data_IF_733239010181
#
_entry.id   IF_733239010181
#
_cell.length_a   1.000
_cell.length_b   1.000
_cell.length_c   1.000
_cell.angle_alpha   90.00
_cell.angle_beta   90.00
_cell.angle_gamma   90.00
#
_symmetry.space_group_name_H-M   'P 1'
#
loop_
_entity.id
_entity.type
_entity.pdbx_description
1 polymer ?
#
# COMPACT_ATOMS: atom_id res chain seq x y z
N UNK A 1 18.26 -5.62 -24.27
CA UNK A 1 18.10 -6.93 -23.64
C UNK A 1 18.50 -6.55 -22.25
N UNK A 2 20.29 -6.50 -22.67
CA UNK A 2 21.13 -6.37 -21.36
C UNK A 2 21.15 -5.19 -20.47
N UNK A 3 21.02 -4.11 -21.43
CA UNK A 3 21.40 -2.88 -20.53
C UNK A 3 19.55 -2.95 -20.02
N UNK A 4 18.42 -2.97 -20.27
CA UNK A 4 16.81 -2.84 -19.27
C UNK A 4 17.12 -4.31 -18.09
N UNK A 5 17.91 -5.29 -18.23
CA UNK A 5 17.91 -6.07 -17.39
C UNK A 5 18.70 -5.40 -16.33
N UNK A 6 20.22 -5.28 -16.18
CA UNK A 6 21.14 -4.47 -15.92
C UNK A 6 20.34 -3.03 -14.93
N UNK A 7 19.20 -1.87 -15.07
CA UNK A 7 18.52 -1.52 -15.12
C UNK A 7 17.20 -2.09 -13.72
N UNK A 8 16.65 -2.90 -14.28
CA UNK A 8 16.01 -4.13 -13.24
C UNK A 8 16.14 -4.44 -11.97
N UNK A 9 17.80 -4.81 -12.50
CA UNK A 9 18.29 -4.75 -10.83
C UNK A 9 18.99 -3.92 -10.50
N UNK A 10 19.05 -2.47 -11.02
CA UNK A 10 19.37 -1.23 -10.05
C UNK A 10 21.08 -1.35 -10.03
N UNK A 11 20.94 -1.85 -11.47
CA UNK A 11 23.00 -1.49 -12.18
C UNK A 11 23.00 -0.61 -12.58
N UNK A 12 22.48 0.79 -12.56
CA UNK A 12 22.53 1.95 -13.62
C UNK A 12 23.83 2.02 -13.91
N UNK A 13 24.72 2.21 -13.18
CA UNK A 13 26.26 2.41 -14.20
C UNK A 13 26.51 1.94 -15.05
N UNK A 14 26.36 0.44 -14.86
CA UNK A 14 26.56 -1.19 -15.96
C UNK A 14 25.81 -1.07 -16.84
N UNK A 15 24.49 -0.50 -16.65
CA UNK A 15 23.33 -0.32 -18.03
C UNK A 15 24.11 1.43 -19.03
N UNK A 16 24.45 1.87 -18.43
CA UNK A 16 24.69 3.25 -19.17
C UNK A 16 25.89 2.73 -19.83
N UNK A 17 26.83 1.79 -19.41
CA UNK A 17 28.11 1.58 -19.76
C UNK A 17 27.52 0.57 -21.22
N UNK A 18 26.76 -0.16 -20.82
CA UNK A 18 26.09 -1.12 -22.19
C UNK A 18 25.34 0.26 -23.28
N UNK A 19 24.91 0.62 -23.16
CA UNK A 19 24.27 1.50 -23.41
C UNK A 19 25.34 2.69 -24.70
N UNK A 20 25.83 3.02 -23.97
CA UNK A 20 27.27 3.89 -25.09
C UNK A 20 27.48 2.64 -25.98
N UNK A 21 27.57 1.33 -26.06
CA UNK A 21 28.30 0.74 -27.01
C UNK A 21 27.30 0.31 -28.19
N UNK A 22 26.11 0.68 -28.01
CA UNK A 22 25.02 0.76 -28.87
C UNK A 22 25.31 1.86 -30.22
N UNK A 23 25.64 1.07 -31.21
CA UNK A 23 25.56 1.83 -32.40
C UNK A 23 24.35 2.38 -33.19
N UNK A 24 23.24 2.56 -32.27
CA UNK A 24 22.13 2.96 -33.27
C UNK A 24 21.25 3.89 -32.21
N UNK A 25 21.75 5.14 -32.24
CA UNK A 25 20.95 5.93 -31.47
C UNK A 25 18.83 6.42 -31.87
N UNK A 26 18.98 5.42 -33.12
CA UNK A 26 17.96 5.80 -33.59
C UNK A 26 17.02 4.49 -33.43
N UNK A 27 17.35 3.81 -32.69
CA UNK A 27 16.56 2.74 -32.05
C UNK A 27 15.92 2.80 -31.27
N UNK A 28 14.39 1.92 -31.79
CA UNK A 28 13.75 2.23 -30.70
C UNK A 28 13.14 2.32 -29.35
N UNK A 29 13.58 0.87 -28.71
CA UNK A 29 14.32 -0.02 -27.63
C UNK A 29 15.57 1.00 -26.87
N UNK A 30 16.19 1.35 -27.78
CA UNK A 30 17.46 2.38 -27.14
C UNK A 30 16.93 4.05 -26.60
N UNK A 31 15.74 4.01 -27.37
CA UNK A 31 15.18 5.86 -27.16
C UNK A 31 14.69 5.63 -25.62
N UNK A 32 13.86 4.51 -25.37
CA UNK A 32 13.02 3.84 -24.27
C UNK A 32 13.83 3.78 -23.05
N UNK A 33 15.16 3.14 -23.53
CA UNK A 33 15.86 2.52 -22.05
C UNK A 33 16.65 4.25 -21.78
N UNK A 34 16.72 5.17 -22.45
CA UNK A 34 17.55 6.42 -22.55
C UNK A 34 16.71 7.16 -21.64
N UNK A 35 14.76 7.47 -22.26
CA UNK A 35 14.45 8.10 -21.22
C UNK A 35 14.31 7.25 -19.87
N UNK A 36 13.61 5.91 -19.86
CA UNK A 36 13.85 5.04 -18.44
C UNK A 36 14.69 6.10 -17.44
N UNK A 37 15.98 6.29 -17.85
CA UNK A 37 17.25 6.41 -17.55
C UNK A 37 17.16 8.13 -16.77
N UNK A 38 16.44 8.30 -18.01
CA UNK A 38 16.09 10.75 -17.30
C UNK A 38 14.99 10.12 -16.35
N UNK A 39 14.01 9.58 -16.60
CA UNK A 39 13.13 9.58 -15.95
C UNK A 39 13.47 8.64 -14.53
N UNK A 40 14.30 8.01 -14.24
CA UNK A 40 14.97 7.57 -12.98
C UNK A 40 15.76 8.45 -12.30
N UNK A 41 16.58 9.99 -13.28
CA UNK A 41 17.36 10.50 -12.78
C UNK A 41 16.39 12.15 -12.43
N UNK A 42 15.12 11.46 -12.77
CA UNK A 42 13.94 13.04 -12.28
C UNK A 42 14.38 14.05 -13.45
N UNK A 43 14.85 13.53 -14.55
CA UNK A 43 14.99 15.02 -15.54
C UNK A 43 13.70 14.18 -16.57
N UNK A 44 12.49 14.56 -16.53
CA UNK A 44 11.39 14.32 -16.52
C UNK A 44 10.72 15.23 -18.30
N UNK A 45 11.57 16.22 -18.53
CA UNK A 45 11.25 17.03 -19.79
C UNK A 45 12.25 16.38 -20.60
N UNK A 46 13.28 16.00 -19.86
CA UNK A 46 14.64 15.44 -21.42
C UNK A 46 14.33 13.97 -22.07
N UNK A 47 13.45 12.88 -21.42
CA UNK A 47 12.53 11.92 -20.91
C UNK A 47 11.26 12.16 -22.11
N UNK A 48 10.93 13.12 -21.83
CA UNK A 48 9.72 13.61 -23.06
C UNK A 48 9.59 13.78 -24.04
N UNK A 49 11.02 14.43 -24.45
CA UNK A 49 11.12 14.98 -25.43
C UNK A 49 11.62 13.81 -26.43
N UNK A 50 12.84 12.70 -25.94
CA UNK A 50 13.07 11.65 -26.64
C UNK A 50 11.81 11.16 -27.01
N UNK A 51 10.90 10.80 -26.03
CA UNK A 51 9.64 9.95 -26.21
C UNK A 51 9.00 11.12 -27.42
N UNK A 52 9.03 12.08 -27.09
CA UNK A 52 7.99 12.81 -28.09
C UNK A 52 8.69 12.47 -29.67
N UNK A 53 9.91 12.70 -29.56
CA UNK A 53 10.69 12.41 -31.46
C UNK A 53 10.12 10.47 -31.64
N UNK A 54 10.51 10.07 -30.73
CA UNK A 54 9.97 8.54 -31.01
C UNK A 54 8.81 8.30 -31.49
N UNK A 55 7.65 9.20 -30.55
CA UNK A 55 6.14 8.72 -30.92
C UNK A 55 5.90 9.74 -32.63
N UNK A 56 6.88 10.72 -32.89
CA UNK A 56 6.54 11.59 -34.00
C UNK A 56 7.40 10.29 -35.04
N UNK A 57 8.32 9.87 -34.71
CA UNK A 57 9.21 9.15 -36.00
C UNK A 57 8.66 8.09 -36.64
N UNK A 58 7.61 7.23 -35.46
CA UNK A 58 6.46 5.95 -35.51
C UNK A 58 4.90 6.47 -35.85
N UNK A 59 5.01 7.64 -36.19
CA UNK A 59 3.61 8.01 -36.70
C UNK A 59 3.10 7.88 -35.69
N UNK A 60 2.75 8.15 -34.29
CA UNK A 60 2.26 7.84 -33.74
C UNK A 60 1.71 6.70 -33.31
N UNK A 61 2.30 5.39 -33.64
CA UNK A 61 1.52 4.22 -33.67
C UNK A 61 0.95 3.72 -32.27
N UNK A 62 -0.13 2.91 -32.27
CA UNK A 62 -0.47 2.49 -31.15
C UNK A 62 0.47 2.11 -30.19
N UNK A 63 1.23 1.08 -30.37
CA UNK A 63 1.81 0.19 -29.38
C UNK A 63 3.08 1.10 -28.70
N UNK A 64 3.77 2.08 -29.22
CA UNK A 64 4.38 3.18 -29.32
C UNK A 64 3.56 4.12 -27.99
N UNK A 65 2.73 4.48 -28.20
CA UNK A 65 1.77 5.74 -27.03
C UNK A 65 1.56 5.08 -26.32
N UNK A 66 1.09 3.18 -26.11
CA UNK A 66 0.50 2.56 -25.01
C UNK A 66 2.13 2.49 -23.83
N UNK A 67 3.10 2.32 -25.07
CA UNK A 67 4.29 2.22 -24.42
C UNK A 67 4.96 3.49 -23.46
N UNK A 68 4.65 4.60 -24.21
CA UNK A 68 5.06 5.61 -22.91
C UNK A 68 4.24 6.05 -21.91
N UNK A 69 2.68 5.18 -22.50
CA UNK A 69 1.77 5.59 -21.27
C UNK A 69 2.46 5.29 -20.21
N UNK A 70 2.49 3.72 -20.34
CA UNK A 70 2.93 2.93 -19.05
C UNK A 70 4.13 3.30 -18.28
N UNK A 71 5.09 3.69 -19.17
CA UNK A 71 6.36 4.61 -18.81
C UNK A 71 6.16 5.26 -17.86
N UNK A 72 5.30 6.22 -18.07
CA UNK A 72 4.85 7.27 -16.59
C UNK A 72 3.84 7.42 -15.67
N UNK A 73 3.45 5.71 -15.70
CA UNK A 73 2.00 5.16 -15.03
C UNK A 73 3.15 4.64 -13.81
N UNK A 74 4.15 4.05 -14.49
CA UNK A 74 4.72 2.92 -13.33
C UNK A 74 5.62 3.87 -12.67
N UNK A 75 5.77 5.10 -13.18
CA UNK A 75 6.64 6.05 -12.00
C UNK A 75 5.91 7.14 -11.20
N UNK A 76 4.46 6.89 -11.12
CA UNK A 76 3.54 7.85 -10.79
C UNK A 76 3.60 9.30 -11.29
N UNK A 77 3.88 9.53 -12.75
CA UNK A 77 4.05 10.91 -13.12
C UNK A 77 2.92 11.43 -13.96
N UNK A 78 1.94 11.43 -13.27
CA UNK A 78 0.22 11.50 -13.53
C UNK A 78 0.26 13.18 -15.21
N UNK A 79 1.32 13.84 -14.76
CA UNK A 79 0.68 14.83 -15.82
C UNK A 79 1.53 14.24 -17.29
N UNK A 80 2.50 13.73 -17.21
CA UNK A 80 3.23 13.49 -17.96
C UNK A 80 2.41 11.80 -18.55
N UNK A 81 1.51 11.40 -17.64
CA UNK A 81 0.84 10.05 -18.03
C UNK A 81 -0.46 10.41 -19.30
N UNK A 82 -1.05 11.88 -18.27
CA UNK A 82 -2.42 12.60 -18.94
C UNK A 82 -2.08 13.24 -20.39
N UNK A 83 -0.88 13.51 -20.56
CA UNK A 83 -0.42 14.00 -22.00
C UNK A 83 -0.55 12.74 -23.11
N UNK A 84 -0.09 12.21 -22.79
CA UNK A 84 -0.06 11.14 -23.40
C UNK A 84 -1.64 10.26 -23.77
N UNK A 85 -2.15 9.99 -22.79
CA UNK A 85 -3.23 9.74 -22.59
C UNK A 85 -4.02 10.83 -23.65
N UNK A 86 -4.33 11.99 -23.56
CA UNK A 86 -4.87 12.95 -24.69
C UNK A 86 -3.84 12.92 -25.87
N UNK A 87 -3.12 12.50 -26.09
CA UNK A 87 -2.43 12.34 -27.54
C UNK A 87 -2.82 10.93 -28.26
N UNK A 88 -2.97 9.93 -27.53
CA UNK A 88 -3.67 8.72 -27.45
C UNK A 88 -5.19 8.49 -28.16
N UNK A 89 -6.04 9.82 -27.39
CA UNK A 89 -7.41 10.11 -27.79
C UNK A 89 -7.41 10.79 -28.47
N UNK A 90 -6.59 11.68 -29.18
CA UNK A 90 -6.87 11.90 -30.30
C UNK A 90 -6.34 11.58 -31.68
N UNK A 91 -5.44 10.26 -31.70
CA UNK A 91 -5.28 9.82 -32.74
C UNK A 91 -6.16 8.64 -32.86
N UNK A 92 -6.84 7.77 -31.88
CA UNK A 92 -7.39 6.70 -31.89
C UNK A 92 -8.74 7.03 -31.82
N UNK A 93 -9.83 6.21 -32.21
CA UNK A 93 -10.93 6.04 -31.71
C UNK A 93 -11.46 5.41 -30.97
N UNK A 94 -11.78 5.91 -29.59
CA UNK A 94 -11.87 5.15 -28.62
C UNK A 94 -13.34 4.80 -28.18
N UNK A 95 -14.26 4.90 -29.06
CA UNK A 95 -15.85 4.24 -29.48
C UNK A 95 -15.10 2.70 -29.22
N UNK A 96 -14.43 2.17 -30.62
CA UNK A 96 -14.42 0.93 -31.15
C UNK A 96 -13.29 0.40 -30.70
N UNK A 97 -11.87 0.70 -30.82
CA UNK A 97 -10.58 0.05 -30.23
C UNK A 97 -10.67 -0.31 -29.16
N UNK A 98 -11.21 0.07 -28.07
CA UNK A 98 -10.77 -0.74 -26.86
C UNK A 98 -11.82 -2.28 -26.88
N UNK A 99 -13.03 -2.22 -27.62
CA UNK A 99 -13.42 -3.48 -27.88
C UNK A 99 -12.66 -4.53 -28.48
N UNK A 100 -11.70 -4.15 -29.51
CA UNK A 100 -11.21 -5.33 -30.39
C UNK A 100 -9.36 -5.10 -29.40
N UNK A 101 -9.28 -4.24 -28.57
CA UNK A 101 -7.90 -4.49 -28.48
C UNK A 101 -7.61 -4.41 -26.52
N UNK A 102 -7.26 -5.62 -26.26
CA UNK A 102 -6.86 -6.05 -24.67
C UNK A 102 -6.03 -5.12 -24.39
N UNK A 103 -4.64 -4.85 -24.97
CA UNK A 103 -3.42 -4.14 -24.11
C UNK A 103 -3.90 -2.70 -24.18
N UNK A 104 -4.50 -1.98 -25.10
CA UNK A 104 -5.33 -0.29 -24.90
C UNK A 104 -6.73 -0.51 -23.70
N UNK A 105 -7.19 -1.62 -23.44
CA UNK A 105 -7.94 -1.82 -22.19
C UNK A 105 -6.56 -2.14 -20.78
N UNK A 106 -5.98 -2.55 -20.80
CA UNK A 106 -4.94 -3.23 -19.85
C UNK A 106 -4.01 -1.50 -19.86
N UNK A 107 -3.65 -1.05 -20.35
CA UNK A 107 -3.15 0.32 -20.61
C UNK A 107 -3.80 1.55 -19.78
N UNK A 108 -5.36 1.17 -20.03
CA UNK A 108 -6.46 2.52 -19.18
C UNK A 108 -7.12 2.20 -18.42
N UNK A 109 -6.76 0.48 -17.92
CA UNK A 109 -6.96 0.41 -16.44
C UNK A 109 -5.92 0.51 -15.54
N UNK A 110 -4.46 0.56 -15.62
CA UNK A 110 -3.69 0.87 -15.05
C UNK A 110 -3.28 1.98 -14.95
N UNK A 111 -3.39 2.96 -15.75
CA UNK A 111 -3.57 4.59 -15.98
C UNK A 111 -5.09 5.25 -14.78
N UNK A 112 -5.85 4.36 -15.20
CA UNK A 112 -7.16 4.96 -14.46
C UNK A 112 -6.81 4.51 -12.65
N UNK A 113 -6.63 3.13 -13.02
CA UNK A 113 -6.02 3.18 -11.24
C UNK A 113 -5.18 3.62 -10.49
N UNK A 114 -4.20 3.51 -10.84
CA UNK A 114 -3.33 4.47 -10.28
C UNK A 114 -3.42 5.97 -10.28
N UNK A 115 -4.03 6.73 -11.05
CA UNK A 115 -4.30 7.86 -10.75
C UNK A 115 -5.60 8.43 -9.83
N UNK A 116 -6.75 7.09 -9.56
CA UNK A 116 -7.95 7.01 -8.67
C UNK A 116 -8.64 7.23 -8.77
N UNK A 117 -8.96 7.30 -10.61
CA UNK A 117 -10.21 7.01 -11.00
C UNK A 117 -11.44 5.53 -12.05
N UNK A 118 -11.27 4.94 -10.21
CA UNK A 118 -11.91 3.51 -10.76
C UNK A 118 -13.39 3.71 -11.07
N UNK A 119 -13.76 4.64 -11.67
CA UNK A 119 -15.32 4.77 -12.18
C UNK A 119 -14.92 4.23 -14.05
N UNK A 120 -13.63 4.95 -13.95
CA UNK A 120 -13.14 5.14 -15.89
C UNK A 120 -12.48 3.45 -16.00
N UNK A 121 -11.36 2.93 -14.76
CA UNK A 121 -11.33 1.71 -14.91
C UNK A 121 -11.87 0.73 -15.56
N UNK A 122 -13.59 0.60 -14.67
CA UNK A 122 -14.49 -0.48 -14.10
C UNK A 122 -14.66 -1.06 -15.62
N UNK A 123 -15.48 -0.48 -16.67
CA UNK A 123 -15.78 -0.56 -18.19
C UNK A 123 -14.59 -1.64 -18.61
N UNK A 124 -13.84 -0.98 -18.64
CA UNK A 124 -12.49 -1.43 -19.21
C UNK A 124 -12.55 -3.10 -18.64
N UNK A 125 -12.40 -3.24 -17.36
CA UNK A 125 -12.34 -3.87 -16.82
C UNK A 125 -13.07 -5.10 -16.57
N UNK A 126 -14.25 -4.73 -17.03
CA UNK A 126 -15.27 -5.80 -17.67
C UNK A 126 -15.34 -6.15 -18.57
N UNK A 127 -14.75 -4.75 -19.60
CA UNK A 127 -14.95 -5.54 -20.57
C UNK A 127 -14.02 -6.86 -20.99
N UNK A 128 -13.01 -6.57 -20.65
CA UNK A 128 -11.61 -7.82 -20.46
C UNK A 128 -12.33 -8.92 -19.85
N UNK A 129 -13.04 -8.94 -18.72
CA UNK A 129 -13.21 -10.06 -17.78
C UNK A 129 -14.18 -10.58 -18.59
N UNK A 130 -15.25 -9.68 -19.52
CA UNK A 130 -16.10 -10.60 -20.48
C UNK A 130 -15.32 -12.02 -21.76
N UNK A 131 -14.63 -11.10 -21.85
CA UNK A 131 -13.41 -11.93 -22.92
C UNK A 131 -12.08 -13.15 -22.35
N UNK A 132 -12.05 -13.00 -21.36
CA UNK A 132 -11.03 -14.03 -19.74
C UNK A 132 -11.58 -13.48 -18.78
N UNK A 133 -12.79 -14.85 -18.89
CA UNK A 133 -13.51 -14.59 -17.21
C UNK A 133 -12.71 -15.39 -16.05
N UNK A 134 -11.80 -16.01 -16.49
CA UNK A 134 -10.71 -16.80 -15.50
C UNK A 134 -9.78 -15.89 -15.43
N UNK A 135 -8.94 -15.08 -15.68
CA UNK A 135 -8.06 -13.73 -14.65
C UNK A 135 -8.50 -13.50 -13.51
N UNK A 136 -7.87 -13.65 -12.26
CA UNK A 136 -7.47 -13.22 -11.08
C UNK A 136 -7.28 -12.06 -11.28
N UNK A 137 -6.37 -11.84 -12.07
CA UNK A 137 -5.59 -10.51 -11.53
C UNK A 137 -6.40 -9.32 -12.45
N UNK A 138 -7.45 -9.58 -13.14
CA UNK A 138 -8.41 -8.49 -13.29
C UNK A 138 -9.55 -8.34 -12.48
N UNK A 139 -10.21 -9.89 -11.86
CA UNK A 139 -10.77 -9.73 -11.05
C UNK A 139 -10.52 -9.13 -9.69
N UNK A 140 -9.26 -9.05 -9.14
CA UNK A 140 -8.80 -8.51 -8.03
C UNK A 140 -8.24 -7.07 -8.68
N UNK A 141 -8.08 -6.69 -9.72
CA UNK A 141 -8.30 -4.81 -9.96
C UNK A 141 -9.67 -4.54 -10.10
N UNK A 142 -10.74 -5.20 -10.57
CA UNK A 142 -11.99 -4.63 -10.45
C UNK A 142 -12.63 -4.83 -8.87
N UNK A 143 -12.20 -5.90 -8.16
CA UNK A 143 -12.31 -5.84 -6.93
C UNK A 143 -11.30 -4.45 -5.62
N UNK A 144 -10.56 -4.13 -6.07
CA UNK A 144 -9.96 -2.73 -5.95
C UNK A 144 -10.83 -1.37 -6.29
N UNK A 145 -10.93 -1.42 -7.37
CA UNK A 145 -11.79 -0.14 -8.09
C UNK A 145 -12.94 -0.29 -7.45
N UNK A 146 -14.09 -1.26 -6.94
CA UNK A 146 -15.15 -1.05 -6.46
C UNK A 146 -15.04 -0.72 -4.89
N UNK A 147 -13.16 -1.07 -4.10
CA UNK A 147 -13.46 -0.71 -2.95
C UNK A 147 -12.91 0.70 -2.76
N UNK A 148 -12.61 1.45 -3.75
CA UNK A 148 -12.10 2.75 -3.86
C UNK A 148 -13.30 3.47 -3.65
N UNK A 149 -14.56 2.76 -4.20
CA UNK A 149 -15.72 3.68 -4.35
C UNK A 149 -16.76 2.69 -3.29
N UNK A 150 -16.10 2.41 -2.19
CA UNK A 150 -17.21 2.04 -1.08
C UNK A 150 -18.13 1.18 -1.08
N UNK A 151 -18.04 0.51 -2.37
CA UNK A 151 -18.94 -0.26 -3.38
C UNK A 151 -18.71 -1.71 -2.68
N UNK A 152 -18.53 -2.29 -1.33
CA UNK A 152 -18.23 -2.97 -0.63
C UNK A 152 -18.61 -4.86 -0.86
N UNK A 153 -20.20 -4.67 -1.37
CA UNK A 153 -20.85 -5.92 -1.80
C UNK A 153 -19.75 -6.24 -3.24
N UNK A 154 -20.02 -5.31 -4.34
CA UNK A 154 -19.13 -5.62 -5.34
C UNK A 154 -18.03 -6.05 -5.34
N UNK A 155 -17.09 -5.39 -4.69
CA UNK A 155 -15.91 -5.62 -4.45
C UNK A 155 -15.77 -7.20 -3.54
N UNK A 156 -17.00 -7.64 -2.88
CA UNK A 156 -16.84 -8.81 -2.23
C UNK A 156 -17.14 -10.13 -3.63
N UNK A 157 -17.92 -9.70 -4.08
CA UNK A 157 -18.29 -10.31 -5.44
C UNK A 157 -16.88 -10.68 -6.48
N UNK A 158 -16.28 -9.46 -6.67
CA UNK A 158 -15.14 -9.54 -7.50
C UNK A 158 -14.09 -10.90 -7.08
N UNK A 159 -13.49 -10.39 -5.46
CA UNK A 159 -12.97 -11.00 -5.32
C UNK A 159 -13.33 -12.39 -4.99
N UNK A 160 -14.32 -12.81 -4.84
CA UNK A 160 -15.14 -14.46 -4.50
C UNK A 160 -14.95 -14.87 -5.69
N UNK A 161 -14.93 -14.47 -6.94
CA UNK A 161 -14.46 -14.98 -8.37
C UNK A 161 -12.80 -15.57 -8.20
N UNK A 162 -12.26 -14.26 -7.87
CA UNK A 162 -10.97 -14.26 -7.94
C UNK A 162 -10.39 -15.90 -7.41
N UNK A 163 -10.94 -15.84 -6.19
CA UNK A 163 -10.76 -17.08 -5.12
C UNK A 163 -11.46 -18.09 -5.56
N UNK A 164 -12.77 -18.34 -6.28
CA UNK A 164 -13.19 -19.59 -6.92
C UNK A 164 -12.31 -20.27 -8.28
N UNK A 165 -11.59 -18.95 -9.23
CA UNK A 165 -10.11 -19.52 -9.77
C UNK A 165 -9.14 -19.85 -8.72
N UNK A 166 -8.39 -19.29 -7.89
CA UNK A 166 -7.19 -19.59 -7.34
C UNK A 166 -7.77 -19.17 -6.06
N UNK A 167 -8.26 -20.50 -5.03
CA UNK A 167 -8.50 -20.38 -3.59
C UNK A 167 -7.03 -19.61 -2.87
N UNK A 168 -6.19 -19.65 -3.09
CA UNK A 168 -4.82 -19.81 -2.41
C UNK A 168 -4.18 -18.29 -3.28
N UNK A 169 -4.47 -17.76 -4.05
CA UNK A 169 -3.94 -16.40 -4.04
C UNK A 169 -3.79 -15.61 -3.15
N UNK A 170 -2.37 -14.94 -2.89
CA UNK A 170 -2.11 -14.35 -1.81
C UNK A 170 -3.05 -13.11 -1.70
N UNK A 171 -2.51 -12.50 -2.85
CA UNK A 171 -3.42 -10.98 -3.25
C UNK A 171 -4.70 -11.10 -2.90
N UNK A 172 -5.70 -11.80 -3.26
CA UNK A 172 -7.02 -11.80 -3.20
C UNK A 172 -7.53 -12.06 -1.70
N UNK A 173 -6.82 -13.07 -1.22
CA UNK A 173 -7.08 -13.18 0.12
C UNK A 173 -6.39 -12.15 1.03
N UNK A 174 -5.11 -11.54 0.99
CA UNK A 174 -5.31 -9.92 1.46
C UNK A 174 -5.76 -8.65 0.94
N UNK A 175 -6.73 -8.54 -0.03
CA UNK A 175 -7.51 -8.04 -0.23
C UNK A 175 -9.11 -8.22 0.24
N UNK A 176 -9.37 -9.81 0.72
CA UNK A 176 -10.94 -9.81 1.10
C UNK A 176 -10.58 -9.86 2.53
N UNK A 177 -9.17 -9.64 3.27
CA UNK A 177 -8.95 -9.96 4.72
C UNK A 177 -9.13 -8.25 5.11
N UNK A 178 -8.54 -7.59 4.20
CA UNK A 178 -8.61 -5.71 4.18
C UNK A 178 -10.09 -5.85 4.09
N UNK A 179 -10.59 -6.18 2.80
CA UNK A 179 -12.17 -5.28 2.80
C UNK A 179 -13.01 -5.97 4.42
N UNK A 180 -12.89 -7.10 4.68
CA UNK A 180 -13.57 -7.73 6.01
C UNK A 180 -13.19 -6.10 7.43
N UNK A 181 -11.66 -5.60 7.37
CA UNK A 181 -11.44 -4.67 8.04
C UNK A 181 -12.22 -3.66 7.87
N UNK A 182 -12.26 -3.41 6.79
CA UNK A 182 -12.91 -1.85 6.58
C UNK A 182 -14.46 -1.95 6.93
N UNK A 183 -15.34 -2.97 6.83
CA UNK A 183 -16.64 -3.50 7.35
C UNK A 183 -16.64 -3.59 8.41
N UNK A 184 -15.69 -3.11 9.68
CA UNK A 184 -15.86 -3.53 11.24
C UNK A 184 -15.96 -5.42 11.50
N UNK A 185 -15.88 -6.23 10.22
CA UNK A 185 -15.77 -8.11 10.77
C UNK A 185 -14.81 -8.19 10.75
N UNK A 186 -14.26 -8.04 12.05
CA UNK A 186 -12.92 -8.12 12.49
C UNK A 186 -12.61 -9.86 12.57
N UNK A 187 -13.78 -10.80 12.62
CA UNK A 187 -13.54 -12.12 12.51
C UNK A 187 -13.38 -12.53 11.54
N UNK A 188 -13.53 -12.16 10.43
CA UNK A 188 -13.71 -12.70 9.05
C UNK A 188 -12.43 -12.34 8.45
N UNK A 189 -12.24 -11.15 8.88
CA UNK A 189 -10.86 -10.58 8.07
C UNK A 189 -9.54 -11.78 9.26
N UNK A 190 -10.06 -11.82 10.14
CA UNK A 190 -8.64 -12.95 10.94
C UNK A 190 -8.98 -13.95 10.39
N UNK A 191 -9.84 -14.79 9.53
CA UNK A 191 -10.12 -16.13 8.94
C UNK A 191 -9.11 -16.42 7.86
N UNK A 192 -9.45 -14.57 6.68
CA UNK A 192 -8.27 -14.61 5.55
C UNK A 192 -6.96 -14.54 5.80
N UNK A 193 -6.59 -13.75 6.95
CA UNK A 193 -4.92 -13.75 7.26
C UNK A 193 -4.77 -14.86 7.65
N UNK A 194 -5.71 -15.66 8.69
CA UNK A 194 -5.37 -17.27 9.37
C UNK A 194 -5.11 -18.33 8.01
N UNK A 195 -5.72 -18.10 6.19
CA UNK A 195 -5.64 -19.02 5.39
C UNK A 195 -4.24 -18.02 4.36
N UNK A 196 -4.43 -16.56 4.58
CA UNK A 196 -2.81 -16.44 3.88
C UNK A 196 -1.66 -16.66 4.60
N UNK A 197 -1.77 -16.85 6.31
CA UNK A 197 -0.54 -17.25 6.94
C UNK A 197 -0.26 -18.42 6.17
N UNK A 198 -1.10 -19.38 5.82
CA UNK A 198 -0.91 -20.72 5.39
C UNK A 198 -0.18 -20.58 3.81
N UNK A 199 -1.14 -19.56 2.95
CA UNK A 199 -0.15 -19.65 1.64
C UNK A 199 0.87 -18.64 1.41
N UNK A 200 1.32 -17.61 1.67
CA UNK A 200 2.60 -17.07 1.79
C UNK A 200 3.78 -17.63 2.57
N UNK A 201 4.67 -17.03 1.95
CA UNK A 201 6.15 -17.61 2.85
C UNK A 201 6.41 -15.81 3.89
N UNK A 202 6.02 -14.84 2.97
CA UNK A 202 6.01 -13.61 3.55
C UNK A 202 5.77 -13.57 5.09
N UNK A 203 5.94 -13.93 5.81
CA UNK A 203 5.38 -13.78 7.12
C UNK A 203 4.64 -12.30 8.10
N UNK A 204 5.79 -11.71 8.47
CA UNK A 204 5.77 -10.42 9.00
C UNK A 204 4.35 -9.90 8.72
N UNK A 205 4.31 -8.84 7.69
CA UNK A 205 3.04 -8.54 7.02
C UNK A 205 1.85 -9.09 8.16
N UNK A 206 1.82 -10.42 7.85
CA UNK A 206 0.96 -11.12 8.00
C UNK A 206 0.59 -11.50 9.38
N UNK A 207 1.44 -11.74 10.56
CA UNK A 207 1.64 -11.44 11.67
C UNK A 207 1.40 -10.17 12.25
N UNK A 208 1.81 -8.88 11.23
CA UNK A 208 1.10 -7.67 12.00
C UNK A 208 -0.20 -7.77 11.93
N UNK A 209 -0.66 -7.74 10.94
CA UNK A 209 -2.38 -7.63 10.82
C UNK A 209 -2.80 -8.67 11.89
N UNK A 210 -2.57 -9.66 12.02
CA UNK A 210 -3.32 -10.27 13.29
C UNK A 210 -2.89 -10.52 14.86
N UNK A 211 -1.60 -9.31 14.73
CA UNK A 211 -1.48 -8.85 16.22
C UNK A 211 -2.20 -7.77 16.10
N UNK A 212 -2.68 -7.01 15.02
CA UNK A 212 -3.31 -5.87 15.22
C UNK A 212 -4.94 -5.70 15.76
N UNK A 213 -5.55 -7.12 15.01
CA UNK A 213 -7.09 -7.34 14.82
C UNK A 213 -6.99 -8.48 16.25
N UNK A 214 -6.17 -9.33 16.59
CA UNK A 214 -6.74 -9.53 17.78
C UNK A 214 -6.28 -8.61 19.40
N UNK A 215 -5.61 -7.60 18.55
CA UNK A 215 -5.59 -6.63 20.12
C UNK A 215 -6.83 -5.62 19.67
N UNK A 216 -7.10 -5.38 18.64
CA UNK A 216 -8.54 -4.52 18.47
C UNK A 216 -9.66 -5.54 19.41
N UNK A 217 -9.70 -6.90 19.02
CA UNK A 217 -10.59 -7.61 19.94
C UNK A 217 -10.17 -7.97 21.36
N UNK A 218 -9.70 -7.30 22.02
CA UNK A 218 -9.24 -7.37 23.32
C UNK A 218 -8.69 -8.70 23.92
N UNK A 219 -8.72 -9.93 22.83
CA UNK A 219 -7.64 -11.09 22.75
C UNK A 219 -6.07 -10.81 22.94
N UNK A 220 -5.26 -10.03 23.81
CA UNK A 220 -3.99 -9.44 24.14
C UNK A 220 -3.36 -10.84 24.47
N UNK A 221 -3.86 -11.78 24.89
CA UNK A 221 -3.21 -13.07 24.75
C UNK A 221 -2.31 -13.31 23.61
N UNK A 222 -3.37 -13.62 22.18
CA UNK A 222 -2.94 -13.77 20.83
C UNK A 222 -2.63 -12.92 20.34
N UNK A 223 -2.88 -11.72 20.48
CA UNK A 223 -1.80 -10.77 19.96
C UNK A 223 -0.51 -10.95 20.42
N UNK A 224 0.03 -10.85 21.73
CA UNK A 224 1.27 -10.92 21.64
C UNK A 224 1.76 -12.08 21.74
N UNK A 225 1.28 -13.31 21.29
CA UNK A 225 2.08 -14.43 20.69
C UNK A 225 2.51 -14.00 18.85
N UNK A 226 1.95 -13.18 18.14
CA UNK A 226 1.96 -12.81 16.90
C UNK A 226 3.38 -12.00 17.07
N UNK A 227 2.91 -11.00 17.93
CA UNK A 227 3.88 -10.09 18.02
C UNK A 227 5.38 -10.26 18.53
N UNK A 228 5.41 -11.27 19.12
CA UNK A 228 6.32 -12.62 19.69
C UNK A 228 7.20 -12.99 18.47
N UNK A 229 6.42 -13.56 17.56
CA UNK A 229 6.85 -13.66 16.44
C UNK A 229 7.32 -13.03 15.24
N UNK A 230 7.37 -11.79 14.98
CA UNK A 230 7.77 -10.72 14.62
C UNK A 230 8.95 -10.03 15.21
N UNK A 231 9.29 -9.86 16.58
CA UNK A 231 10.47 -9.61 17.37
C UNK A 231 11.52 -11.05 17.01
N UNK A 232 11.42 -12.14 16.72
CA UNK A 232 11.97 -13.30 16.30
C UNK A 232 12.92 -12.85 14.67
N UNK A 233 12.14 -12.32 14.22
CA UNK A 233 12.21 -11.90 12.80
C UNK A 233 12.54 -10.59 12.45
N UNK A 234 13.07 -9.82 13.60
CA UNK A 234 13.22 -8.33 13.26
C UNK A 234 14.42 -7.84 12.27
N UNK A 235 15.03 -9.01 11.76
CA UNK A 235 16.07 -8.18 10.68
C UNK A 235 15.18 -8.14 9.27
N UNK A 236 14.55 -8.77 9.08
CA UNK A 236 13.28 -8.76 7.65
C UNK A 236 11.85 -7.63 8.17
N UNK A 237 12.28 -6.79 9.40
CA UNK A 237 11.35 -5.60 9.43
C UNK A 237 11.82 -3.96 9.67
N UNK A 238 11.41 -3.38 9.23
CA UNK A 238 11.99 -1.99 8.65
C UNK A 238 11.90 -1.48 10.31
N UNK A 239 12.41 -0.34 10.60
CA UNK A 239 12.09 0.76 11.58
C UNK A 239 11.20 1.29 12.42
N UNK A 240 10.84 1.66 11.11
CA UNK A 240 9.10 1.94 11.19
C UNK A 240 7.70 1.08 11.57
N UNK A 241 8.09 -0.29 11.37
CA UNK A 241 7.04 -1.25 11.54
C UNK A 241 7.69 -2.10 13.39
N UNK A 242 8.80 -1.60 13.19
CA UNK A 242 9.18 -2.13 14.76
C UNK A 242 8.80 -0.86 15.89
N UNK A 243 8.70 0.10 15.54
CA UNK A 243 7.68 1.09 16.32
C UNK A 243 6.17 0.58 16.91
N UNK A 244 5.39 -0.16 16.00
CA UNK A 244 4.20 -0.34 15.73
C UNK A 244 4.33 -2.11 16.46
N UNK A 245 5.30 -2.47 16.03
CA UNK A 245 5.44 -4.33 17.20
C UNK A 245 5.55 -3.68 18.61
N UNK A 246 6.37 -2.71 18.89
CA UNK A 246 6.71 -2.47 20.52
C UNK A 246 5.55 -1.69 21.04
N UNK A 247 4.86 -0.84 20.31
CA UNK A 247 3.43 -0.49 20.75
C UNK A 247 2.23 -1.52 21.21
N UNK A 248 2.58 -2.04 20.52
CA UNK A 248 1.57 -3.25 20.41
C UNK A 248 1.79 -4.01 21.50
N UNK A 249 3.34 -4.45 21.80
CA UNK A 249 3.68 -4.91 22.63
C UNK A 249 3.48 -4.48 24.19
N UNK A 250 4.06 -3.12 24.32
CA UNK A 250 3.85 -2.05 25.70
C UNK A 250 2.28 -2.35 25.51
N UNK A 251 1.27 -2.76 24.86
CA UNK A 251 -0.12 -2.17 25.44
C UNK A 251 -1.05 -3.65 25.61
N UNK A 252 -0.39 -4.56 25.12
CA UNK A 252 -0.29 -5.93 25.37
C UNK A 252 0.15 -6.06 26.92
N UNK A 253 1.07 -5.70 26.95
CA UNK A 253 1.57 -6.32 28.47
C UNK A 253 0.71 -5.56 29.63
N UNK A 254 0.53 -4.21 29.60
CA UNK A 254 -0.04 -3.26 30.51
C UNK A 254 -1.78 -3.99 30.87
N UNK A 255 -2.18 -4.35 29.55
CA UNK A 255 -3.64 -5.06 29.41
C UNK A 255 -3.62 -6.26 30.20
N UNK A 256 -2.16 -7.30 30.27
CA UNK A 256 -2.15 -8.31 30.65
C UNK A 256 -1.40 -8.81 31.96
N UNK A 257 -1.72 -6.97 32.69
CA UNK A 257 -1.36 -6.60 33.98
C UNK A 257 0.60 -6.55 34.35
N UNK A 258 1.30 -6.78 33.17
CA UNK A 258 2.43 -6.46 33.15
C UNK A 258 3.06 -5.33 32.97
N UNK A 259 2.61 -4.59 33.30
CA UNK A 259 3.40 -2.76 33.30
C UNK A 259 4.64 -2.90 33.19
N UNK A 260 5.21 -3.26 34.00
CA UNK A 260 7.27 -3.29 34.25
C UNK A 260 7.38 -3.60 32.34
N UNK A 261 7.56 -4.79 31.84
CA UNK A 261 7.47 -5.14 30.69
C UNK A 261 7.02 -4.28 29.60
N UNK A 262 5.81 -3.78 29.78
CA UNK A 262 5.31 -2.67 28.97
C UNK A 262 5.61 -1.44 28.91
N UNK A 263 6.29 -0.98 30.01
CA UNK A 263 7.13 0.09 30.03
C UNK A 263 8.31 0.11 29.26
N UNK A 264 9.02 -1.27 29.52
CA UNK A 264 10.54 -1.21 28.22
C UNK A 264 10.01 -1.26 27.07
N UNK A 265 8.88 -1.18 26.63
CA UNK A 265 8.53 -1.94 24.55
C UNK A 265 8.40 -0.20 24.68
N UNK A 266 7.56 0.58 25.83
CA UNK A 266 6.99 2.08 25.87
C UNK A 266 8.48 2.93 25.73
N UNK A 267 9.10 2.82 26.40
CA UNK A 267 10.46 3.62 26.64
C UNK A 267 11.25 3.28 24.82
N UNK A 268 11.23 2.47 24.49
CA UNK A 268 11.80 1.87 23.54
C UNK A 268 11.40 2.33 22.06
N UNK A 269 9.95 2.78 22.09
CA UNK A 269 9.05 3.47 21.31
C UNK A 269 9.55 5.43 21.44
N UNK A 270 9.28 5.22 22.17
CA UNK A 270 9.89 7.20 22.88
C UNK A 270 10.55 7.69 22.42
N UNK A 271 11.93 6.65 22.12
CA UNK A 271 13.45 7.09 22.11
C UNK A 271 13.63 6.62 20.60
N UNK A 272 13.12 6.35 19.88
CA UNK A 272 12.98 6.19 18.67
C UNK A 272 12.48 7.43 17.91
N UNK A 273 11.05 7.46 18.14
CA UNK A 273 9.58 8.61 17.35
C UNK A 273 9.00 9.00 18.42
N UNK A 274 9.75 9.68 19.25
CA UNK A 274 9.17 10.26 20.37
C UNK A 274 8.30 11.66 19.86
N UNK A 275 8.61 12.28 18.54
CA UNK A 275 8.07 13.36 18.03
C UNK A 275 7.01 13.30 17.32
N UNK A 276 6.47 11.84 16.91
CA UNK A 276 5.61 11.07 16.20
C UNK A 276 4.25 11.27 16.73
N UNK A 277 3.04 11.80 16.31
CA UNK A 277 1.74 11.82 16.79
C UNK A 277 1.32 10.19 16.97
N UNK A 278 1.52 9.66 16.36
CA UNK A 278 0.63 8.44 16.36
C UNK A 278 1.63 7.31 17.50
N UNK A 279 2.75 7.37 17.51
CA UNK A 279 3.54 7.12 18.97
C UNK A 279 3.11 7.53 20.24
N UNK A 280 2.47 8.95 19.95
CA UNK A 280 2.43 10.07 21.18
C UNK A 280 0.85 9.50 21.52
N UNK A 281 0.09 8.91 20.71
CA UNK A 281 -0.83 8.50 21.10
C UNK A 281 -0.87 7.01 21.43
N UNK A 282 -0.37 5.97 21.13
CA UNK A 282 0.00 4.78 21.90
C UNK A 282 0.89 4.82 23.50
N UNK A 283 1.41 5.93 23.75
CA UNK A 283 2.17 6.48 24.93
C UNK A 283 0.70 6.45 25.95
N UNK A 284 -0.21 7.56 25.28
CA UNK A 284 -1.47 8.16 25.57
C UNK A 284 -2.36 7.00 26.16
N UNK A 285 -2.58 5.77 25.45
CA UNK A 285 -3.40 4.48 25.31
C UNK A 285 -2.84 3.63 26.29
N UNK A 286 -1.99 3.84 26.55
CA UNK A 286 -0.96 2.74 27.45
C UNK A 286 -1.13 3.12 28.73
N UNK A 287 -1.14 4.81 29.67
CA UNK A 287 -1.50 5.12 30.67
C UNK A 287 -2.91 4.95 30.72
N UNK A 288 -3.96 5.33 29.76
CA UNK A 288 -5.14 5.15 30.00
C UNK A 288 -5.86 3.58 30.10
N UNK A 289 -4.72 2.56 30.20
CA UNK A 289 -5.22 0.94 30.19
C UNK A 289 -4.94 0.89 31.83
N UNK A 290 -3.55 1.63 31.76
CA UNK A 290 -2.49 1.90 33.42
C UNK A 290 -3.89 2.23 34.34
N UNK A 291 -4.73 3.27 34.17
CA UNK A 291 -5.88 4.16 34.97
C UNK A 291 -7.41 3.18 35.24
N UNK A 292 -6.88 2.39 34.05
CA UNK A 292 -8.46 1.42 34.10
C UNK A 292 -7.95 -0.12 35.11
N UNK A 293 -7.17 -0.03 35.64
CA UNK A 293 -6.38 -1.05 36.30
C UNK A 293 -7.20 -1.52 37.76
N UNK A 294 -7.45 -2.51 38.02
CA UNK A 294 -7.95 -2.79 39.46
C UNK A 294 -7.69 -2.26 40.86
N UNK A 295 -6.24 -2.42 40.48
CA UNK A 295 -5.36 -2.75 41.46
C UNK A 295 -4.28 -1.59 41.95
N UNK A 296 -4.95 -0.67 41.55
CA UNK A 296 -3.89 0.93 41.76
C UNK A 296 -4.90 1.61 42.68
N UNK A 297 -4.08 3.10 43.64
CA UNK A 297 -4.35 3.56 44.31
C UNK A 297 -4.99 5.02 43.71
N UNK A 298 -6.05 5.54 43.88
CA UNK A 298 -6.58 6.50 43.41
C UNK A 298 -5.48 7.72 42.97
N UNK A 299 -4.73 7.65 43.92
CA UNK A 299 -3.64 8.45 43.53
C UNK A 299 -2.74 8.12 41.82
N UNK A 300 -2.30 6.62 42.14
CA UNK A 300 -1.71 6.20 41.40
C UNK A 300 -2.61 5.95 39.56
N UNK A 301 -4.28 6.21 39.91
CA UNK A 301 -4.99 6.29 38.57
C UNK A 301 -5.01 7.82 38.30
N UNK A 302 -4.93 8.54 39.49
CA UNK A 302 -5.27 10.68 38.81
C UNK A 302 -3.36 10.42 37.97
N UNK A 303 -2.83 10.13 38.58
CA UNK A 303 -1.41 10.06 38.24
C UNK A 303 -1.51 9.70 36.53
N UNK A 304 -1.90 8.58 36.03
CA UNK A 304 -1.95 7.86 34.97
C UNK A 304 -2.51 8.47 33.71
N UNK A 305 -3.94 9.28 34.59
CA UNK A 305 -4.92 10.12 33.86
C UNK A 305 -3.91 11.58 33.22
N UNK A 306 -3.52 11.85 34.04
CA UNK A 306 -2.65 13.26 34.19
C UNK A 306 -1.39 12.83 32.64
N UNK A 307 -0.49 11.61 33.24
CA UNK A 307 0.39 11.48 31.48
C UNK A 307 -0.40 11.10 30.76
N UNK A 308 -1.29 10.49 30.68
CA UNK A 308 -2.22 10.32 29.11
C UNK A 308 -2.79 11.43 28.39
N UNK A 309 -3.56 12.57 29.42
CA UNK A 309 -3.88 13.56 28.66
C UNK A 309 -2.68 14.29 28.08
N UNK A 310 -1.27 14.29 28.67
CA UNK A 310 0.01 14.97 28.23
C UNK A 310 0.67 14.22 27.44
N UNK A 311 0.57 13.07 27.02
CA UNK A 311 0.57 11.99 25.91
C UNK A 311 0.21 12.82 24.49
N UNK A 312 -1.34 12.77 24.91
CA UNK A 312 -2.46 12.97 23.86
C UNK A 312 -2.06 14.60 23.37
N UNK A 313 -1.79 15.50 24.59
CA UNK A 313 -1.80 16.96 24.06
C UNK A 313 -0.42 17.05 23.16
N UNK A 314 0.76 16.23 23.46
CA UNK A 314 1.86 16.06 22.64
C UNK A 314 1.13 15.57 21.28
N UNK A 315 0.30 14.52 20.93
CA UNK A 315 0.13 14.04 19.51
C UNK A 315 -0.20 15.12 18.95
N UNK A 316 -1.38 15.98 19.20
CA UNK A 316 -2.07 17.33 18.88
C UNK A 316 -0.92 18.43 18.55
N UNK A 317 0.05 18.59 19.26
CA UNK A 317 1.18 19.70 18.93
C UNK A 317 1.95 19.43 17.72
N UNK A 318 2.48 17.98 17.72
CA UNK A 318 3.41 16.99 16.47
C UNK A 318 2.02 17.17 15.26
N UNK A 319 1.06 17.41 15.29
CA UNK A 319 0.23 17.33 13.92
C UNK A 319 0.51 18.38 13.64
N UNK A 320 -0.07 18.78 12.03
CA UNK A 320 -0.14 19.78 11.41
C UNK A 320 -1.81 20.06 11.54
N UNK A 321 -2.34 21.43 11.84
CA UNK A 321 -3.79 22.15 11.57
C UNK A 321 -4.74 21.42 10.92
N UNK A 322 -4.18 21.10 10.16
CA UNK A 322 -5.06 20.51 8.81
C UNK A 322 -5.77 19.20 9.83
N UNK A 323 -5.31 18.52 10.00
CA UNK A 323 -5.38 16.84 10.14
C UNK A 323 -5.10 16.54 11.92
N UNK A 324 -5.82 17.64 12.89
CA UNK A 324 -6.03 17.70 14.11
C UNK A 324 -7.33 17.06 13.89
N UNK A 325 -8.21 17.31 13.37
CA UNK A 325 -9.32 16.98 13.53
C UNK A 325 -9.40 15.17 13.69
N UNK A 326 -8.71 14.16 12.69
CA UNK A 326 -8.77 13.13 12.91
C UNK A 326 -8.12 12.52 14.18
N UNK A 327 -6.85 13.35 14.19
CA UNK A 327 -6.13 12.73 15.55
C UNK A 327 -7.44 13.14 16.59
N UNK A 328 -7.74 13.73 16.84
CA UNK A 328 -8.91 14.14 18.25
C UNK A 328 -9.69 12.80 17.97
N UNK A 329 -10.58 12.51 16.52
CA UNK A 329 -11.43 11.40 16.13
C UNK A 329 -10.47 10.24 16.40
N UNK A 330 -9.21 9.87 16.04
CA UNK A 330 -8.26 9.08 16.57
C UNK A 330 -8.08 8.59 17.98
N UNK A 331 -8.58 9.68 19.04
CA UNK A 331 -7.70 9.82 20.45
C UNK A 331 -9.54 9.21 20.90
N UNK A 332 -10.38 9.87 20.51
CA UNK A 332 -11.84 9.70 21.10
C UNK A 332 -12.22 8.21 20.97
N UNK A 333 -12.29 7.77 19.72
CA UNK A 333 -12.01 6.51 19.21
C UNK A 333 -11.31 5.05 20.28
N UNK A 334 -10.52 5.48 20.86
CA UNK A 334 -9.46 4.95 22.07
C UNK A 334 -9.78 4.99 23.67
N UNK A 335 -10.69 6.13 24.11
CA UNK A 335 -11.36 6.22 25.36
C UNK A 335 -12.44 5.35 25.41
#
# INVERSE_FOLDING_TARGET
>A
FRARSLMLLGKKEEAQMVMQLINNPADREFRFLQADLLIEEEHMEEADEILQQLAMDEEYELDTLLDIILNYVDVNQKEYAKKWIDCLFAHFDMQTLPKTNQRLRDVLCDYYSTFNKPDLAIPYLNMTLNEFPYSVQHWNELGKCYLQQEQYENAHEAFDFALAIDENNTETLTLKAFLYSQTANIKESINYYLRLEKATEKKPPVYMALAGLHFEMKDYETAMKYTQKLLKQKQEITAFELTDIYSIAALCHVALGHPEEGYMYLDQVLKQNGNDAETRIYAGQFFTIMAGSKDISEEERKNNIDKAEEQFNLALEFTPKEERMDILFKIGSKY
#
